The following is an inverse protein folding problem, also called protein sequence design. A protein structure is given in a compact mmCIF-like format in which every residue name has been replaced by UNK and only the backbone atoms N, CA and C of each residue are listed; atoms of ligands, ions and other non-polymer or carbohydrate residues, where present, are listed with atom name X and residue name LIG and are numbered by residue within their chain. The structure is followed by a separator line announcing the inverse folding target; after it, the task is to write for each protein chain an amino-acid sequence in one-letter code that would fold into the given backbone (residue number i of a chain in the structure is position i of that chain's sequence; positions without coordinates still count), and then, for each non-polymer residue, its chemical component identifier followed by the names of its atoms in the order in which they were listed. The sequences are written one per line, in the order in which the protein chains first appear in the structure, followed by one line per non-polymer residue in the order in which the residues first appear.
data_IF_981691036387
#
_entry.id   IF_981691036387
#
_cell.length_a   1.000
_cell.length_b   1.000
_cell.length_c   1.000
_cell.angle_alpha   90.00
_cell.angle_beta   90.00
_cell.angle_gamma   90.00
#
_symmetry.space_group_name_H-M   'P 1'
#
loop_
_entity.id
_entity.type
_entity.pdbx_description
1 polymer ?
#
# COMPACT_ATOMS: atom_id res chain seq x y z
N UNK A 1 -19.22 5.62 -8.19
CA UNK A 1 -18.70 6.44 -7.33
C UNK A 1 -18.50 7.84 -8.06
N UNK A 2 -18.54 8.74 -7.46
CA UNK A 2 -17.97 10.40 -8.58
C UNK A 2 -16.86 10.40 -8.76
N UNK A 3 -16.28 11.37 -10.08
CA UNK A 3 -15.16 11.17 -10.50
C UNK A 3 -14.24 12.07 -9.54
N UNK A 4 -14.71 12.87 -8.78
CA UNK A 4 -14.18 13.89 -8.11
C UNK A 4 -13.47 13.55 -6.91
N UNK A 5 -14.12 13.06 -6.26
CA UNK A 5 -14.11 12.21 -5.20
C UNK A 5 -12.67 10.90 -5.52
N UNK A 6 -12.90 10.00 -6.44
CA UNK A 6 -11.39 9.52 -7.05
C UNK A 6 -10.31 10.21 -6.66
N UNK A 7 -10.56 11.26 -7.11
CA UNK A 7 -8.88 12.35 -7.88
C UNK A 7 -8.68 12.46 -6.13
N UNK A 8 -9.87 13.64 -5.34
CA UNK A 8 -9.46 13.43 -3.98
C UNK A 8 -8.76 12.66 -3.26
N UNK A 9 -8.92 10.71 -3.86
CA UNK A 9 -8.58 10.01 -2.61
C UNK A 9 -7.11 9.88 -3.27
N UNK A 10 -6.87 9.76 -4.33
CA UNK A 10 -5.77 10.24 -5.23
C UNK A 10 -4.90 10.31 -5.25
N UNK A 11 -5.03 12.43 -5.07
CA UNK A 11 -4.12 12.92 -4.46
C UNK A 11 -4.15 12.86 -2.55
N UNK A 12 -5.01 12.20 -1.93
CA UNK A 12 -4.52 12.00 -0.59
C UNK A 12 -3.34 10.81 -0.31
N UNK A 13 -3.59 10.07 -1.48
CA UNK A 13 -2.68 8.66 -1.56
C UNK A 13 -0.90 9.26 -1.53
N UNK A 14 -1.37 9.56 -2.86
CA UNK A 14 0.05 10.19 -3.46
C UNK A 14 0.75 11.66 -2.44
N UNK A 15 0.21 12.29 -1.43
CA UNK A 15 0.69 13.45 -0.69
C UNK A 15 0.67 12.52 0.46
N UNK A 16 0.04 11.66 1.05
CA UNK A 16 0.68 10.63 1.84
C UNK A 16 1.68 9.78 1.54
N UNK A 17 1.96 9.30 0.86
CA UNK A 17 3.03 8.82 0.39
C UNK A 17 4.11 9.70 0.19
N UNK A 18 4.31 10.69 -0.01
CA UNK A 18 5.58 11.67 -0.21
C UNK A 18 6.11 12.08 1.18
N UNK A 19 4.58 12.66 1.98
CA UNK A 19 5.22 12.76 2.93
C UNK A 19 5.77 11.68 3.98
N UNK A 20 5.17 10.44 3.93
CA UNK A 20 5.66 8.92 4.87
C UNK A 20 7.24 8.85 4.15
N UNK A 21 7.54 9.04 2.68
CA UNK A 21 8.57 8.87 2.34
C UNK A 21 9.49 10.06 3.28
N UNK A 22 9.46 11.40 2.89
CA UNK A 22 9.93 12.75 3.74
C UNK A 22 10.75 12.25 5.20
N UNK A 23 9.62 11.77 5.80
CA UNK A 23 9.61 10.96 7.32
C UNK A 23 10.57 10.07 7.62
N UNK A 24 10.73 8.77 6.51
CA UNK A 24 11.16 7.63 7.04
C UNK A 24 13.14 7.83 6.94
N UNK A 25 13.08 8.97 5.73
CA UNK A 25 14.39 8.89 4.81
C UNK A 25 14.88 10.81 5.96
N UNK A 26 13.97 10.97 7.24
CA UNK A 26 14.32 12.11 8.02
C UNK A 26 14.83 13.20 7.23
N UNK A 27 13.84 13.32 6.49
CA UNK A 27 13.91 14.55 5.47
C UNK A 27 12.46 15.31 5.74
N UNK A 28 13.00 16.24 6.55
CA UNK A 28 11.50 17.28 7.01
C UNK A 28 12.07 19.08 6.26
N UNK A 29 10.90 20.10 5.53
CA UNK A 29 11.50 21.05 5.50
C UNK A 29 11.53 22.14 6.63
N UNK A 30 12.49 22.61 7.14
CA UNK A 30 13.14 22.89 8.15
C UNK A 30 14.03 22.61 9.12
N UNK A 31 14.40 21.21 8.82
CA UNK A 31 15.12 19.70 9.78
C UNK A 31 15.65 19.74 8.84
N UNK A 32 17.47 19.77 9.09
CA UNK A 32 18.69 19.28 7.88
C UNK A 32 17.99 17.74 7.79
N UNK A 33 19.23 17.08 7.17
CA UNK A 33 19.28 15.59 7.17
C UNK A 33 19.62 15.59 8.62
N UNK A 34 19.01 14.22 9.00
CA UNK A 34 18.54 13.92 10.28
C UNK A 34 17.76 14.81 11.04
N UNK A 35 17.12 15.59 10.89
CA UNK A 35 16.54 16.48 11.87
C UNK A 35 14.78 15.96 12.38
N UNK A 36 14.47 15.26 11.88
CA UNK A 36 13.18 14.44 11.97
C UNK A 36 13.88 13.16 13.42
N UNK A 37 12.84 13.36 14.37
CA UNK A 37 13.40 12.75 15.47
C UNK A 37 13.15 10.96 15.49
N UNK A 38 13.78 9.90 15.90
CA UNK A 38 13.39 8.58 15.36
C UNK A 38 11.72 8.23 15.50
N UNK A 39 10.78 8.80 16.62
CA UNK A 39 9.87 8.13 16.15
C UNK A 39 8.93 9.12 15.06
N UNK A 40 9.04 10.13 14.57
CA UNK A 40 8.85 10.80 13.49
C UNK A 40 8.83 9.98 12.34
N UNK A 41 10.43 9.56 12.23
CA UNK A 41 10.88 8.80 10.77
C UNK A 41 9.98 7.06 11.10
N UNK A 42 9.84 6.31 12.26
CA UNK A 42 9.28 5.39 12.32
C UNK A 42 7.61 5.62 12.09
N UNK A 43 6.88 6.52 12.76
CA UNK A 43 5.82 7.21 11.95
C UNK A 43 5.75 7.34 10.61
N UNK A 44 6.88 7.17 9.57
CA UNK A 44 6.88 7.60 8.28
C UNK A 44 6.88 6.21 7.47
N UNK A 45 7.01 4.96 7.86
CA UNK A 45 6.68 3.86 7.25
C UNK A 45 5.54 3.52 7.73
N UNK A 46 4.97 3.88 8.63
CA UNK A 46 3.61 3.26 9.15
C UNK A 46 2.75 4.49 8.39
N UNK A 47 2.86 5.56 8.24
CA UNK A 47 2.00 6.04 7.21
C UNK A 47 1.34 6.01 5.68
N UNK A 48 2.44 4.87 4.81
CA UNK A 48 1.96 3.97 3.82
C UNK A 48 1.13 3.37 4.09
N UNK A 49 0.86 2.51 4.87
CA UNK A 49 -0.12 1.94 5.72
C UNK A 49 -1.10 2.45 6.13
N UNK A 50 -1.63 3.39 7.00
CA UNK A 50 -2.29 4.08 7.85
C UNK A 50 -2.91 4.83 6.98
N UNK A 51 -2.59 5.93 5.80
CA UNK A 51 -3.09 6.60 5.17
C UNK A 51 -2.93 6.55 3.51
N UNK A 52 -1.75 5.66 2.76
CA UNK A 52 -1.69 5.41 1.30
C UNK A 52 -2.75 4.56 1.12
N UNK A 53 -2.39 3.36 1.51
CA UNK A 53 -3.18 2.29 1.23
C UNK A 53 -4.92 2.73 1.42
N UNK A 54 -5.17 3.02 2.62
CA UNK A 54 -6.57 3.12 2.62
C UNK A 54 -7.15 4.42 1.63
N UNK A 55 -6.33 5.23 1.35
CA UNK A 55 -6.67 6.37 0.40
C UNK A 55 -6.93 5.19 -1.05
N UNK A 56 -6.17 4.53 -1.21
CA UNK A 56 -5.79 3.87 -2.44
C UNK A 56 -7.54 2.80 -2.43
N UNK A 57 -7.87 2.23 -1.65
CA UNK A 57 -8.43 1.25 -1.76
C UNK A 57 -10.20 2.30 -1.76
N UNK A 58 -10.64 3.36 -0.92
CA UNK A 58 -11.55 4.21 -0.56
C UNK A 58 -11.95 4.77 -2.69
N UNK A 59 -10.84 4.15 -3.54
CA UNK A 59 -11.50 4.58 -4.69
C UNK A 59 -12.26 4.01 -5.37
N UNK A 60 -12.39 2.63 -4.81
CA UNK A 60 -13.40 1.63 -5.15
C UNK A 60 -12.49 1.39 -6.94
N UNK A 61 -11.61 1.24 -6.61
CA UNK A 61 -10.57 0.48 -7.94
C UNK A 61 -11.53 -0.57 -8.49
N UNK A 62 -10.62 -1.43 -10.07
CA UNK A 62 -11.36 -2.52 -10.42
C UNK A 62 -10.73 -3.80 -9.76
N UNK A 63 -11.55 -4.71 -10.16
CA UNK A 63 -11.42 -6.37 -9.30
C UNK A 63 -9.64 -6.73 -8.91
N UNK A 64 -8.85 -6.58 -9.98
CA UNK A 64 -7.52 -6.82 -10.12
C UNK A 64 -6.58 -5.73 -9.07
N UNK A 65 -6.57 -4.55 -9.48
CA UNK A 65 -6.26 -3.07 -8.81
C UNK A 65 -6.88 -3.58 -6.94
N UNK A 66 -8.21 -4.01 -7.03
CA UNK A 66 -8.51 -3.98 -5.51
C UNK A 66 -8.50 -5.35 -4.81
N UNK A 67 -7.50 -6.41 -5.44
CA UNK A 67 -7.13 -7.19 -4.87
C UNK A 67 -5.66 -7.19 -4.38
N UNK A 68 -4.95 -6.41 -5.05
CA UNK A 68 -3.57 -5.57 -4.47
C UNK A 68 -3.22 -5.39 -3.98
N UNK A 69 -4.66 -3.92 -3.45
CA UNK A 69 -4.20 -3.31 -2.32
C UNK A 69 -4.95 -3.92 -0.81
N UNK A 70 -6.06 -5.04 -1.17
CA UNK A 70 -6.51 -5.66 -0.25
C UNK A 70 -4.98 -6.78 0.57
N UNK A 71 -4.12 -7.03 -0.18
CA UNK A 71 -3.02 -7.91 -0.39
C UNK A 71 -1.68 -6.97 0.68
N UNK A 72 -1.88 -5.66 0.03
CA UNK A 72 -1.12 -4.75 0.03
C UNK A 72 -1.37 -4.52 1.80
N UNK A 73 -3.12 -4.16 2.17
CA UNK A 73 -3.24 -3.70 3.50
C UNK A 73 -2.72 -4.78 4.66
N UNK A 74 -2.94 -6.34 4.23
CA UNK A 74 -2.41 -6.97 5.20
C UNK A 74 -0.98 -7.43 5.31
N UNK A 75 -0.14 -6.88 4.19
CA UNK A 75 1.30 -7.69 3.97
C UNK A 75 1.78 -6.27 4.62
N UNK A 76 1.66 -4.87 4.53
CA UNK A 76 2.25 -4.14 5.12
C UNK A 76 2.79 -4.35 6.66
N UNK A 77 1.21 -4.41 7.48
CA UNK A 77 1.17 -3.91 8.80
C UNK A 77 2.16 -5.46 9.21
N UNK A 78 2.36 -7.20 8.86
CA UNK A 78 2.96 -7.56 9.23
C UNK A 78 4.53 -7.66 8.91
N UNK A 79 4.75 -6.82 7.48
CA UNK A 79 6.40 -6.39 6.77
C UNK A 79 6.88 -5.59 8.25
N UNK A 80 5.96 -4.40 9.05
CA UNK A 80 6.29 -3.26 9.56
C UNK A 80 6.37 -4.10 10.83
N UNK A 81 6.20 -4.94 11.19
CA UNK A 81 6.05 -5.63 12.90
C UNK A 81 7.22 -6.58 12.86
N UNK A 82 7.16 -7.29 11.58
CA UNK A 82 8.32 -8.19 11.05
C UNK A 82 10.39 -7.68 10.94
N UNK A 83 9.84 -6.42 9.92
CA UNK A 83 11.47 -5.80 9.76
C UNK A 83 11.76 -5.20 10.64
N UNK A 84 11.57 -4.79 11.64
CA UNK A 84 12.41 -4.58 13.08
C UNK A 84 13.36 -5.33 13.46
N UNK A 85 13.35 -6.37 13.47
CA UNK A 85 14.32 -7.78 13.84
C UNK A 85 15.02 -8.07 12.76
N UNK A 86 14.92 -7.49 11.37
CA UNK A 86 16.20 -8.00 10.36
C UNK A 86 16.77 -6.19 10.41
N UNK A 87 16.16 -5.19 9.64
CA UNK A 87 16.59 -3.99 10.34
C UNK A 87 16.12 -2.75 10.74
N UNK A 88 16.92 -1.91 11.66
CA UNK A 88 16.74 -0.79 12.58
C UNK A 88 16.34 0.58 11.98
N UNK A 89 16.61 0.33 10.88
CA UNK A 89 16.75 1.75 9.71
C UNK A 89 15.29 2.00 9.10
N UNK A 90 14.61 2.80 9.75
CA UNK A 90 12.94 3.55 9.33
C UNK A 90 13.20 3.58 7.31
N UNK A 91 14.29 4.03 7.00
CA UNK A 91 14.12 3.98 5.78
C UNK A 91 13.97 3.05 5.22
N UNK A 92 15.28 1.91 5.25
CA UNK A 92 15.12 0.41 4.82
C UNK A 92 13.33 -0.11 4.88
N UNK A 93 12.94 0.12 5.79
CA UNK A 93 11.40 -0.79 6.02
C UNK A 93 10.64 0.07 4.80
N UNK A 94 10.83 1.28 5.30
CA UNK A 94 10.01 2.10 4.51
C UNK A 94 10.06 1.64 2.82
N UNK A 95 11.40 1.75 2.38
CA UNK A 95 11.72 0.97 1.00
C UNK A 95 10.94 -0.47 0.61
N UNK A 96 11.35 -1.17 1.63
CA UNK A 96 10.13 -2.26 1.57
C UNK A 96 9.11 -2.41 1.50
N UNK A 97 8.12 -1.24 2.02
CA UNK A 97 6.99 -1.13 2.05
C UNK A 97 6.77 -0.95 0.76
N UNK A 98 7.43 0.20 0.41
CA UNK A 98 7.29 0.59 -1.10
C UNK A 98 7.09 -0.69 -2.19
N UNK A 99 8.53 -1.33 -2.54
CA UNK A 99 8.15 -2.90 -3.16
C UNK A 99 7.68 -3.46 -2.59
N UNK A 100 6.92 -3.84 -1.14
CA UNK A 100 5.66 -4.66 -1.47
C UNK A 100 4.55 -4.20 -1.92
N UNK A 101 4.10 -2.68 -1.92
CA UNK A 101 2.87 -1.57 -3.02
C UNK A 101 3.56 -2.27 -4.29
N UNK A 102 4.79 -2.05 -4.90
CA UNK A 102 4.59 -1.95 -6.02
C UNK A 102 4.60 -3.45 -6.90
N UNK A 103 5.15 -4.37 -6.06
CA UNK A 103 5.26 -5.83 -6.29
C UNK A 103 3.60 -6.54 -6.34
N UNK A 104 2.85 -6.37 -5.38
CA UNK A 104 1.61 -6.63 -5.86
C UNK A 104 0.72 -5.90 -6.68
N UNK A 105 1.08 -4.88 -6.81
CA UNK A 105 0.38 -3.50 -7.97
C UNK A 105 0.77 -4.18 -9.45
N UNK A 106 2.19 -4.56 -9.44
CA UNK A 106 2.97 -5.27 -10.45
C UNK A 106 1.87 -6.73 -10.77
N UNK A 107 2.00 -7.44 -10.19
CA UNK A 107 1.54 -8.96 -10.28
C UNK A 107 0.18 -9.03 -10.48
N UNK A 108 -0.62 -8.01 -9.85
CA UNK A 108 -2.54 -8.17 -10.08
C UNK A 108 -2.98 -7.58 -11.06
N UNK A 109 -2.14 -6.16 -11.80
CA UNK A 109 -2.52 -5.28 -12.50
C UNK A 109 -2.21 -5.53 -13.43
N UNK A 110 -0.37 -5.59 -13.81
CA UNK A 110 0.56 -5.44 -14.79
C UNK A 110 0.33 -6.94 -15.41
N UNK A 111 1.10 -7.98 -14.92
CA UNK A 111 1.47 -9.40 -15.10
C UNK A 111 -0.08 -10.15 -15.36
N UNK A 112 -1.15 -9.91 -14.28
CA UNK A 112 -2.13 -10.98 -14.79
C UNK A 112 -2.59 -10.34 -15.62
N UNK A 113 -2.67 -9.41 -16.19
CA UNK A 113 -3.52 -8.64 -17.45
C UNK A 113 -3.20 -8.68 -18.44
N UNK A 114 -2.06 -9.22 -18.53
CA UNK A 114 -0.62 -9.57 -19.85
C UNK A 114 -0.94 -10.87 -20.19
N UNK A 115 -2.09 -11.80 -19.53
CA UNK A 115 -1.90 -13.24 -20.32
C UNK A 115 -3.15 -14.12 -21.07
N UNK A 116 -3.72 -12.84 -21.32
CA UNK A 116 -5.15 -13.31 -22.08
C UNK A 116 -4.57 -14.21 -23.72
N UNK A 117 -3.36 -15.45 -23.42
CA UNK A 117 -3.61 -16.44 -24.25
C UNK A 117 -3.32 -17.47 -23.62
N UNK A 118 -4.49 -18.05 -23.72
CA UNK A 118 -4.23 -19.64 -23.80
C UNK A 118 -5.33 -20.15 -22.23
N UNK A 119 -6.20 -20.43 -21.89
CA UNK A 119 -7.01 -21.87 -21.75
C UNK A 119 -5.99 -22.12 -20.03
N UNK A 120 -6.69 -21.32 -18.79
CA UNK A 120 -6.57 -21.72 -17.98
C UNK A 120 -6.42 -20.77 -16.83
N UNK A 121 -8.05 -20.70 -16.59
CA UNK A 121 -8.35 -19.26 -15.23
C UNK A 121 -7.90 -18.51 -15.09
N UNK A 122 -8.45 -17.56 -15.58
CA UNK A 122 -8.14 -15.78 -14.53
C UNK A 122 -8.26 -16.00 -13.63
N UNK A 123 -7.38 -15.81 -13.15
CA UNK A 123 -6.82 -15.66 -11.48
C UNK A 123 -8.49 -15.12 -10.90
N UNK A 124 -9.21 -15.67 -10.40
CA UNK A 124 -10.77 -15.32 -9.63
C UNK A 124 -9.76 -13.93 -8.50
N UNK A 125 -10.46 -13.18 -8.43
CA UNK A 125 -10.73 -12.62 -7.40
C UNK A 125 -10.29 -13.09 -5.98
N UNK A 126 -9.17 -13.08 -5.45
CA UNK A 126 -8.86 -13.86 -4.13
C UNK A 126 -9.43 -13.79 -3.55
N UNK A 127 -10.60 -14.83 -3.69
CA UNK A 127 -11.55 -15.13 -2.59
C UNK A 127 -11.19 -15.47 -1.12
N UNK A 128 -11.46 -13.94 -0.55
CA UNK A 128 -10.55 -13.97 1.06
C UNK A 128 -11.65 -14.97 1.45
N UNK A 129 -11.34 -15.99 1.94
CA UNK A 129 -12.41 -17.26 2.64
C UNK A 129 -12.05 -17.09 4.21
N UNK A 130 -13.23 -17.24 4.41
CA UNK A 130 -13.38 -17.93 6.03
C UNK A 130 -13.54 -16.30 6.69
N UNK A 131 -12.28 -16.16 8.21
CA UNK A 131 -12.36 -14.89 8.47
C UNK A 131 -12.02 -13.46 7.75
N UNK A 132 -10.42 -13.85 6.63
CA UNK A 132 -10.35 -12.87 6.24
C UNK A 132 -11.44 -12.34 5.17
N UNK A 133 -12.81 -12.45 4.58
CA UNK A 133 -13.54 -12.14 3.82
C UNK A 133 -13.90 -10.71 4.20
N UNK A 134 -13.80 -10.61 5.68
CA UNK A 134 -13.94 -8.90 6.11
C UNK A 134 -12.60 -7.85 5.87
N UNK A 135 -11.47 -8.44 4.87
CA UNK A 135 -10.63 -7.52 3.97
C UNK A 135 -11.05 -7.31 2.87
N UNK A 136 -12.03 -8.03 2.32
CA UNK A 136 -12.58 -8.12 1.43
C UNK A 136 -13.64 -6.72 1.07
N UNK A 137 -12.74 -5.43 1.38
CA UNK A 137 -13.78 -4.40 1.65
C UNK A 137 -14.91 -4.21 0.16
N UNK A 138 -15.75 -3.76 0.67
CA UNK A 138 -17.15 -3.11 -0.83
C UNK A 138 -17.59 -4.75 -1.32
N UNK A 139 -17.57 -5.64 -1.13
CA UNK A 139 -17.85 -6.71 -1.66
C UNK A 139 -18.92 -7.44 -1.37
N UNK A 140 -19.62 -6.66 -0.57
CA UNK A 140 -21.15 -6.75 0.19
C UNK A 140 -21.90 -6.09 -0.66
N UNK A 141 -22.21 -5.83 -1.63
CA UNK A 141 -23.41 -5.63 -2.84
C UNK A 141 -23.60 -6.56 -3.26
#
# INVERSE_FOLDING_TARGET
MQLWLKRVFLGQAALSAAVSGLLAWGVAPGFGADGVPLVGRVLGFWLLWLFTVPALRARKPEKAEKSAWNVAFLGMPLLNVAAPFVSRDPALIWSADVALMVAVFVWYVVLADSGDGGGGSAKEEVKIRGWLRWLDWGSWK
#
